data_IF_430568052576
#
_entry.id   IF_430568052576
#
_cell.length_a   1.000
_cell.length_b   1.000
_cell.length_c   1.000
_cell.angle_alpha   90.00
_cell.angle_beta   90.00
_cell.angle_gamma   90.00
#
_symmetry.space_group_name_H-M   'P 1'
#
loop_
_entity.id
_entity.type
_entity.pdbx_description
1 polymer ?
#
# COMPACT_ATOMS: atom_id res chain seq x y z
N UNK A 1 -15.18 44.64 -1.86
CA UNK A 1 -15.09 43.53 -1.23
C UNK A 1 -14.44 42.66 -2.65
N UNK A 2 -13.42 42.02 -2.98
CA UNK A 2 -13.36 41.15 -3.94
C UNK A 2 -13.22 39.67 -3.40
N UNK A 3 -13.61 38.62 -3.36
CA UNK A 3 -13.65 37.47 -3.20
C UNK A 3 -11.79 36.95 -2.94
N UNK A 4 -10.98 36.75 -2.04
CA UNK A 4 -9.81 36.12 -2.10
C UNK A 4 -9.94 34.72 -2.72
N UNK A 5 -9.23 34.67 -3.76
CA UNK A 5 -9.23 33.37 -4.33
C UNK A 5 -8.56 32.50 -3.61
N UNK A 6 -8.87 31.48 -2.88
CA UNK A 6 -7.89 30.51 -2.38
C UNK A 6 -6.95 29.52 -3.44
N UNK A 7 -5.82 30.53 -2.80
CA UNK A 7 -4.86 29.50 -4.09
C UNK A 7 -5.34 28.19 -3.87
N UNK A 8 -5.69 27.33 -5.09
CA UNK A 8 -5.86 26.00 -5.31
C UNK A 8 -4.68 25.51 -5.72
N UNK A 9 -4.04 24.95 -4.36
CA UNK A 9 -2.50 24.34 -4.57
C UNK A 9 -2.34 23.30 -5.21
N UNK A 10 -3.06 23.17 -6.90
CA UNK A 10 -2.91 22.17 -7.87
C UNK A 10 -1.62 22.00 -7.80
N UNK A 11 -0.60 21.32 -6.91
CA UNK A 11 0.71 21.17 -6.94
C UNK A 11 0.69 20.17 -8.62
N UNK A 12 1.16 20.80 -9.57
CA UNK A 12 1.06 20.53 -10.94
C UNK A 12 1.79 19.38 -11.41
N UNK A 13 1.52 18.44 -10.97
CA UNK A 13 1.27 16.68 -11.15
C UNK A 13 1.79 16.30 -12.44
N UNK A 14 2.53 16.07 -13.09
CA UNK A 14 2.69 16.30 -14.92
C UNK A 14 1.71 15.01 -15.19
N UNK A 15 1.34 13.95 -14.03
CA UNK A 15 0.02 13.08 -14.23
C UNK A 15 -0.85 13.35 -13.01
N UNK A 16 -1.89 12.73 -13.50
CA UNK A 16 -2.76 13.20 -12.67
C UNK A 16 -2.77 11.67 -11.72
N UNK A 17 -3.67 11.84 -10.60
CA UNK A 17 -3.42 11.01 -9.10
C UNK A 17 -4.34 9.33 -10.12
N UNK A 18 -5.36 9.49 -10.78
CA UNK A 18 -6.19 8.57 -11.21
C UNK A 18 -5.37 8.05 -12.33
N UNK A 19 -4.72 8.73 -13.69
CA UNK A 19 -3.73 8.63 -14.36
C UNK A 19 -2.90 7.09 -13.82
N UNK A 20 -2.26 7.70 -12.28
CA UNK A 20 -0.46 6.93 -11.97
C UNK A 20 -1.70 5.81 -11.45
N UNK A 21 -2.56 5.77 -10.95
CA UNK A 21 -3.45 4.73 -10.41
C UNK A 21 -3.77 3.82 -11.42
N UNK A 22 -4.57 4.16 -12.53
CA UNK A 22 -4.83 3.62 -13.10
C UNK A 22 -3.38 2.56 -13.76
N UNK A 23 -2.45 3.56 -14.38
CA UNK A 23 -1.07 2.48 -15.19
C UNK A 23 -1.02 1.47 -13.95
N UNK A 24 -0.64 1.79 -12.70
CA UNK A 24 -0.07 0.82 -11.83
C UNK A 24 -1.32 -0.12 -11.49
N UNK A 25 -2.42 -0.27 -11.73
CA UNK A 25 -3.56 -1.43 -12.02
C UNK A 25 -3.32 -1.95 -12.97
N UNK A 26 -2.97 -1.56 -14.01
CA UNK A 26 -2.88 -1.98 -15.12
C UNK A 26 -1.82 -3.44 -15.61
N UNK A 27 -0.44 -2.44 -14.89
CA UNK A 27 0.40 -3.39 -14.17
C UNK A 27 0.50 -4.17 -13.45
N UNK A 28 -0.17 -4.46 -12.25
CA UNK A 28 -0.64 -5.35 -11.25
C UNK A 28 -1.10 -6.30 -11.72
N UNK A 29 -2.34 -6.51 -12.87
CA UNK A 29 -2.87 -7.04 -13.96
C UNK A 29 -1.94 -7.97 -14.35
N UNK A 30 -1.17 -7.40 -15.24
CA UNK A 30 0.03 -8.02 -16.16
C UNK A 30 1.42 -8.09 -15.62
N UNK A 31 1.79 -7.79 -14.56
CA UNK A 31 2.33 -7.95 -14.26
C UNK A 31 3.65 -9.39 -13.83
N UNK A 32 4.32 -9.87 -13.97
CA UNK A 32 4.52 -11.53 -13.41
C UNK A 32 4.79 -11.08 -11.72
N UNK A 33 4.50 -11.75 -10.96
CA UNK A 33 4.40 -11.84 -9.45
C UNK A 33 5.32 -12.45 -8.52
N UNK A 34 5.44 -13.94 -8.88
CA UNK A 34 6.43 -14.76 -8.58
C UNK A 34 6.48 -15.29 -9.57
N UNK A 35 7.94 -16.51 -9.68
CA UNK A 35 8.61 -17.73 -10.19
C UNK A 35 8.59 -18.68 -9.35
N UNK A 36 7.87 -20.31 -9.92
CA UNK A 36 8.05 -21.24 -8.68
C UNK A 36 8.72 -21.61 -9.42
N UNK A 37 9.83 -22.65 -8.92
CA UNK A 37 10.75 -23.83 -9.18
C UNK A 37 10.42 -24.93 -8.23
N UNK A 38 9.75 -25.88 -9.02
CA UNK A 38 9.58 -27.30 -8.30
C UNK A 38 10.44 -28.59 -8.85
N UNK A 39 10.91 -28.92 -8.55
CA UNK A 39 11.42 -30.12 -8.92
C UNK A 39 10.69 -31.45 -8.89
N UNK A 40 10.07 -31.89 -9.98
CA UNK A 40 9.33 -33.27 -10.53
C UNK A 40 9.33 -33.59 -10.81
N UNK A 41 9.91 -35.19 -10.68
CA UNK A 41 10.11 -36.53 -11.62
C UNK A 41 11.17 -36.58 -11.98
N UNK A 42 12.59 -36.13 -11.47
CA UNK A 42 14.06 -35.35 -11.53
C UNK A 42 13.68 -34.56 -12.83
N UNK A 43 12.58 -34.14 -13.01
CA UNK A 43 12.50 -32.50 -14.14
C UNK A 43 13.20 -31.11 -13.06
N UNK A 44 13.34 -29.84 -13.31
CA UNK A 44 12.58 -28.32 -12.78
C UNK A 44 12.22 -28.02 -13.81
N UNK A 45 10.67 -27.84 -13.09
CA UNK A 45 9.76 -27.16 -13.52
C UNK A 45 9.75 -25.59 -12.77
N UNK A 46 9.83 -24.60 -13.84
CA UNK A 46 9.39 -23.55 -13.83
C UNK A 46 8.07 -22.71 -14.20
N UNK A 47 7.10 -22.22 -13.39
CA UNK A 47 5.87 -21.48 -13.72
C UNK A 47 6.25 -20.08 -13.16
N UNK A 48 5.60 -19.31 -14.18
CA UNK A 48 5.25 -17.46 -13.98
C UNK A 48 3.88 -17.76 -13.75
N UNK A 49 3.93 -16.88 -12.52
CA UNK A 49 2.43 -16.03 -12.26
C UNK A 49 2.17 -15.36 -12.05
N UNK A 50 1.27 -14.40 -13.01
CA UNK A 50 0.62 -13.32 -12.72
C UNK A 50 -0.88 -13.35 -12.19
N UNK A 51 -1.40 -12.43 -12.52
CA UNK A 51 -2.91 -12.25 -11.62
C UNK A 51 -4.04 -13.13 -12.62
N UNK A 52 -3.49 -12.29 -14.28
CA UNK A 52 -4.48 -12.66 -15.17
C UNK A 52 -3.42 -13.84 -16.09
N UNK A 53 -2.66 -14.22 -15.77
CA UNK A 53 -2.17 -15.35 -16.90
C UNK A 53 -0.76 -16.02 -15.65
N UNK A 54 -0.17 -17.06 -16.48
CA UNK A 54 0.51 -18.35 -16.12
C UNK A 54 1.40 -18.24 -17.31
N UNK A 55 2.77 -18.80 -16.90
CA UNK A 55 3.87 -19.29 -18.42
C UNK A 55 4.23 -20.63 -17.41
N UNK A 56 4.22 -21.28 -18.43
CA UNK A 56 5.09 -22.69 -17.79
C UNK A 56 5.51 -23.31 -19.02
N UNK A 57 7.48 -23.60 -18.89
CA UNK A 57 7.26 -24.05 -20.28
C UNK A 57 7.10 -25.49 -20.93
N UNK A 58 5.76 -25.90 -20.60
CA UNK A 58 4.99 -27.42 -21.00
C UNK A 58 4.64 -27.24 -22.69
N UNK A 59 5.28 -28.63 -23.04
CA UNK A 59 4.76 -28.44 -24.70
C UNK A 59 3.31 -28.52 -24.53
N UNK A 60 2.49 -29.09 -24.16
CA UNK A 60 1.05 -28.83 -24.19
C UNK A 60 0.53 -27.63 -23.67
N UNK A 61 0.76 -26.78 -22.68
CA UNK A 61 -0.12 -25.35 -22.50
C UNK A 61 0.96 -24.44 -21.81
N UNK A 62 1.64 -23.67 -22.54
CA UNK A 62 2.84 -22.85 -22.49
C UNK A 62 2.37 -21.74 -21.66
N UNK A 63 1.08 -21.14 -22.15
CA UNK A 63 0.66 -19.78 -22.14
C UNK A 63 -1.23 -20.08 -21.46
N UNK A 64 -1.09 -19.36 -19.95
CA UNK A 64 -2.63 -20.24 -19.93
C UNK A 64 -3.08 -18.42 -19.36
N UNK A 65 -3.72 -17.74 -19.92
CA UNK A 65 -4.07 -16.76 -19.56
C UNK A 65 -5.80 -16.70 -19.17
N UNK A 66 -6.20 -16.53 -17.58
CA UNK A 66 -7.83 -16.93 -16.56
C UNK A 66 -8.30 -15.61 -15.98
N UNK A 67 -9.27 -14.93 -16.33
CA UNK A 67 -9.74 -13.45 -15.86
C UNK A 67 -9.89 -13.64 -14.55
N UNK A 68 -10.40 -14.78 -14.25
CA UNK A 68 -11.25 -15.60 -13.19
C UNK A 68 -10.07 -15.53 -12.13
N UNK A 69 -8.60 -15.76 -12.26
CA UNK A 69 -7.80 -16.37 -11.51
C UNK A 69 -7.16 -15.15 -10.90
N UNK A 70 -7.99 -14.02 -10.54
CA UNK A 70 -7.87 -12.79 -9.41
C UNK A 70 -8.86 -13.06 -8.45
N UNK A 71 -10.12 -13.54 -9.04
CA UNK A 71 -11.58 -13.97 -7.82
C UNK A 71 -10.61 -15.22 -7.02
N UNK A 72 -10.48 -16.05 -7.75
CA UNK A 72 -9.40 -17.90 -7.39
C UNK A 72 -8.28 -17.36 -6.40
N UNK A 73 -7.66 -16.75 -6.59
CA UNK A 73 -6.68 -16.48 -5.65
C UNK A 73 -6.57 -15.10 -5.24
N UNK A 74 -7.42 -14.44 -4.75
CA UNK A 74 -7.64 -13.27 -4.05
C UNK A 74 -7.11 -12.85 -3.29
N UNK A 75 -6.35 -14.16 -2.04
CA UNK A 75 -6.08 -14.06 -0.96
C UNK A 75 -4.36 -13.65 -1.08
N UNK A 76 -3.79 -14.41 -2.67
CA UNK A 76 -2.66 -13.81 -3.27
C UNK A 76 -2.72 -12.50 -3.21
N UNK A 77 -3.74 -12.24 -3.81
CA UNK A 77 -3.29 -10.60 -4.85
C UNK A 77 -4.08 -9.78 -4.14
N UNK A 78 -4.72 -9.97 -3.13
CA UNK A 78 -5.42 -8.82 -2.31
C UNK A 78 -4.36 -7.73 -1.77
N UNK A 79 -3.63 -8.03 -1.38
CA UNK A 79 -2.41 -7.02 -0.62
C UNK A 79 -1.84 -6.28 -2.08
N UNK A 80 -1.87 -6.55 -3.28
CA UNK A 80 -0.74 -5.49 -4.37
C UNK A 80 -2.38 -4.55 -4.98
N UNK A 81 -3.46 -5.45 -4.85
CA UNK A 81 -4.97 -4.66 -4.70
C UNK A 81 -4.55 -3.19 -3.75
N UNK A 82 -4.56 -3.60 -2.23
CA UNK A 82 -4.40 -2.86 -1.43
C UNK A 82 -3.12 -1.86 -1.73
N UNK A 83 -1.93 -2.26 -2.28
CA UNK A 83 -0.68 -1.32 -2.20
C UNK A 83 -1.37 -0.16 -3.71
N UNK A 84 -1.85 -0.39 -4.61
CA UNK A 84 -2.36 0.67 -5.75
C UNK A 84 -3.30 1.82 -5.00
N UNK A 85 -4.31 0.64 -4.46
CA UNK A 85 -4.72 2.25 -3.51
C UNK A 85 -4.29 2.80 -2.50
N UNK A 86 -3.47 2.58 -2.03
CA UNK A 86 -2.71 3.28 -0.99
C UNK A 86 -1.70 4.28 -1.66
N UNK A 87 -1.34 3.45 -3.03
CA UNK A 87 -0.34 4.85 -3.73
C UNK A 87 -1.29 5.87 -3.91
N UNK A 88 -2.99 5.42 -4.52
CA UNK A 88 -3.38 6.29 -5.01
C UNK A 88 -4.09 7.57 -3.63
N UNK A 89 -4.47 7.29 -2.64
CA UNK A 89 -4.60 7.63 -0.91
C UNK A 89 -3.47 8.23 -0.48
N UNK A 90 -2.38 7.79 -0.93
CA UNK A 90 -0.75 8.69 -0.70
C UNK A 90 -0.86 9.90 -1.33
N UNK A 91 -1.11 10.22 -2.73
CA UNK A 91 -1.64 11.23 -3.89
C UNK A 91 -3.07 12.02 -3.40
N UNK A 92 -3.79 11.86 -2.98
CA UNK A 92 -4.87 12.39 -2.01
C UNK A 92 -4.84 12.97 -0.66
N UNK A 93 -3.21 12.73 -0.70
CA UNK A 93 -3.00 13.47 1.25
C UNK A 93 -3.53 12.74 2.61
N UNK A 94 -4.36 11.50 2.32
CA UNK A 94 -4.83 10.38 2.85
C UNK A 94 -4.21 9.67 3.68
N UNK A 95 -2.95 9.50 3.37
CA UNK A 95 -1.95 8.11 3.93
C UNK A 95 -0.59 8.94 3.28
N UNK A 96 0.33 8.06 4.57
CA UNK A 96 1.84 8.98 4.66
C UNK A 96 2.42 8.03 3.41
N UNK A 97 3.56 8.68 3.03
CA UNK A 97 4.04 7.41 2.06
C UNK A 97 5.10 6.14 2.67
N UNK A 98 4.95 6.52 3.99
CA UNK A 98 5.98 5.60 5.05
C UNK A 98 4.79 4.23 5.12
N UNK A 99 4.04 4.62 5.53
CA UNK A 99 2.85 3.50 5.33
C UNK A 99 2.14 3.00 3.90
N UNK A 100 2.56 3.50 2.70
CA UNK A 100 2.26 3.07 1.55
C UNK A 100 3.72 2.40 1.82
N UNK A 101 5.21 2.62 1.76
CA UNK A 101 6.06 2.04 1.50
C UNK A 101 5.75 0.59 2.34
N UNK A 102 5.11 0.81 3.82
CA UNK A 102 5.03 -0.73 4.81
C UNK A 102 3.93 -1.71 3.49
N UNK A 103 2.75 -1.46 3.11
CA UNK A 103 1.85 -2.03 2.61
C UNK A 103 2.81 -2.66 1.49
N UNK A 104 3.45 -1.52 0.48
CA UNK A 104 4.48 -2.14 -0.47
C UNK A 104 4.76 -3.76 -0.45
N UNK A 105 5.94 -3.44 0.76
CA UNK A 105 6.76 -4.67 1.51
C UNK A 105 5.93 -5.66 1.69
N UNK A 106 4.65 -5.32 2.52
CA UNK A 106 4.17 -6.55 2.87
C UNK A 106 3.23 -7.65 2.07
N UNK A 107 3.05 -6.43 0.67
CA UNK A 107 2.23 -7.10 -0.95
C UNK A 107 3.03 -8.43 -1.00
N UNK A 108 4.66 -8.10 -1.11
CA UNK A 108 5.53 -9.28 -2.41
C UNK A 108 5.97 -9.85 -0.85
N UNK A 109 5.72 -9.96 0.27
CA UNK A 109 5.56 -11.10 1.34
C UNK A 109 4.89 -12.04 1.44
N UNK A 110 3.74 -11.18 1.40
CA UNK A 110 2.03 -12.56 1.46
C UNK A 110 1.94 -13.71 0.33
N UNK A 111 2.61 -13.14 -0.94
CA UNK A 111 2.68 -14.02 -2.08
C UNK A 111 3.20 -15.99 -1.49
N UNK A 112 4.62 -15.26 -1.10
CA UNK A 112 5.69 -16.07 -0.58
C UNK A 112 5.19 -16.72 1.10
N UNK A 113 4.60 -16.20 1.70
CA UNK A 113 3.78 -16.97 2.81
C UNK A 113 2.71 -17.91 2.87
N UNK A 114 1.92 -16.98 1.34
CA UNK A 114 0.59 -18.11 1.15
C UNK A 114 1.44 -19.19 0.38
N UNK A 115 1.75 -19.33 -0.23
CA UNK A 115 2.85 -20.48 -1.02
C UNK A 115 3.39 -21.51 0.15
N UNK A 116 4.36 -20.44 0.77
CA UNK A 116 5.67 -21.93 1.50
C UNK A 116 5.09 -22.76 2.93
N UNK A 117 4.50 -21.43 3.48
CA UNK A 117 3.97 -22.10 4.93
C UNK A 117 3.21 -23.21 4.83
N UNK A 118 1.78 -23.40 4.04
CA UNK A 118 1.54 -24.84 3.53
C UNK A 118 3.02 -25.94 3.64
N UNK A 119 3.89 -25.71 2.94
CA UNK A 119 4.71 -26.66 2.65
C UNK A 119 5.54 -27.33 3.43
N UNK A 120 6.13 -25.62 4.51
CA UNK A 120 6.72 -26.06 5.78
C UNK A 120 5.98 -26.80 7.10
N UNK A 121 4.54 -25.90 7.20
CA UNK A 121 3.69 -27.09 7.57
C UNK A 121 3.64 -28.72 7.74
N UNK A 122 3.86 -29.14 6.31
CA UNK A 122 3.46 -30.64 5.89
C UNK A 122 4.84 -31.28 6.00
N UNK A 123 6.13 -30.29 5.60
CA UNK A 123 7.31 -30.88 6.07
C UNK A 123 7.82 -31.40 7.89
N UNK A 124 7.35 -30.55 8.34
CA UNK A 124 6.76 -30.97 10.29
C UNK A 124 6.16 -32.10 10.00
N UNK A 125 4.93 -32.41 9.37
CA UNK A 125 4.00 -33.36 10.34
C UNK A 125 4.53 -34.51 9.09
N UNK A 126 4.58 -34.59 7.84
CA UNK A 126 4.89 -35.65 7.00
C UNK A 126 5.84 -36.79 7.46
N UNK A 127 5.80 -37.64 6.88
CA UNK A 127 7.13 -38.95 7.14
C UNK A 127 7.77 -39.02 5.53
N UNK A 128 6.60 -38.61 4.89
CA UNK A 128 7.45 -38.42 3.16
C UNK A 128 7.44 -37.00 3.17
N UNK A 129 8.36 -35.87 3.41
CA UNK A 129 8.50 -34.40 2.62
C UNK A 129 8.51 -34.69 1.47
N UNK A 130 7.78 -34.06 0.83
CA UNK A 130 7.73 -33.19 -0.56
C UNK A 130 8.19 -32.29 -0.58
N UNK A 131 9.56 -32.37 -1.80
CA UNK A 131 10.17 -31.00 -2.05
C UNK A 131 9.49 -29.96 -2.14
N UNK A 132 9.71 -28.90 -1.03
CA UNK A 132 8.47 -27.98 -1.28
C UNK A 132 9.18 -26.97 -3.02
N UNK A 133 8.19 -26.33 -2.95
CA UNK A 133 8.43 -25.25 -4.26
C UNK A 133 9.08 -24.17 -3.92
N UNK A 134 10.15 -23.78 -4.75
CA UNK A 134 11.24 -22.57 -4.40
C UNK A 134 10.30 -21.51 -5.28
N UNK A 135 9.81 -20.46 -4.41
CA UNK A 135 8.89 -19.31 -4.56
C UNK A 135 9.97 -17.86 -4.75
N UNK A 136 9.75 -17.35 -5.52
CA UNK A 136 10.63 -16.15 -6.02
C UNK A 136 9.97 -15.13 -5.95
N UNK A 137 9.67 -14.27 -5.09
CA UNK A 137 8.84 -12.82 -5.42
C UNK A 137 9.37 -12.00 -7.08
N UNK A 138 8.61 -11.52 -7.29
CA UNK A 138 9.44 -10.44 -8.42
C UNK A 138 8.62 -9.32 -8.36
N UNK A 139 9.38 -8.55 -7.28
CA UNK A 139 8.29 -6.78 -7.07
C UNK A 139 8.26 -6.06 -7.67
N UNK A 140 7.88 -6.19 -8.76
CA UNK A 140 7.56 -5.36 -10.25
C UNK A 140 6.88 -4.09 -9.82
N UNK A 141 5.71 -4.70 -9.21
CA UNK A 141 4.65 -3.59 -8.91
C UNK A 141 5.38 -2.73 -7.83
N UNK A 142 5.51 -3.03 -7.08
CA UNK A 142 6.44 -2.62 -5.27
C UNK A 142 7.42 -1.72 -6.33
N UNK A 143 8.73 -1.76 -6.81
CA UNK A 143 9.65 -1.10 -7.41
C UNK A 143 9.02 -0.20 -8.35
N UNK A 144 8.40 -0.07 -8.91
CA UNK A 144 7.50 0.77 -9.96
C UNK A 144 6.55 1.77 -8.90
N UNK A 145 5.84 1.12 -8.12
CA UNK A 145 5.50 2.10 -6.91
C UNK A 145 6.36 3.22 -6.32
N UNK A 146 7.27 2.53 -5.82
CA UNK A 146 8.43 2.90 -5.63
C UNK A 146 9.33 4.34 -6.12
N UNK A 147 9.48 3.68 -7.02
CA UNK A 147 9.70 4.82 -8.39
C UNK A 147 9.50 5.87 -8.35
N UNK A 148 8.35 6.01 -9.18
CA UNK A 148 6.67 6.53 -8.57
C UNK A 148 7.10 7.78 -7.43
N UNK A 149 6.61 7.11 -6.11
CA UNK A 149 7.11 8.10 -4.83
C UNK A 149 8.00 8.62 -4.55
N UNK A 150 9.50 8.62 -5.75
CA UNK A 150 10.39 8.72 -5.33
C UNK A 150 10.64 9.64 -6.32
N UNK A 151 10.25 9.99 -7.59
CA UNK A 151 10.30 10.56 -8.79
C UNK A 151 9.35 11.84 -8.56
N UNK A 152 8.03 11.57 -8.70
CA UNK A 152 6.96 11.95 -7.94
C UNK A 152 6.13 12.67 -6.62
N UNK A 153 7.24 13.05 -5.81
CA UNK A 153 6.99 13.23 -4.48
C UNK A 153 5.34 13.57 -3.90
N UNK A 154 4.40 12.62 -3.14
CA UNK A 154 3.32 12.94 -3.17
C UNK A 154 2.77 14.36 -1.83
N UNK A 155 1.63 15.30 -2.36
CA UNK A 155 1.56 16.20 -1.30
C UNK A 155 1.78 15.69 0.30
N UNK A 156 2.38 16.57 0.60
CA UNK A 156 2.65 16.20 2.03
C UNK A 156 0.55 16.05 2.64
N UNK A 157 0.75 14.37 3.93
CA UNK A 157 -0.78 14.95 4.08
C UNK A 157 -1.18 15.70 4.95
N UNK A 158 -2.12 16.44 4.84
CA UNK A 158 -2.84 17.33 6.06
C UNK A 158 -2.15 16.65 6.97
N UNK A 159 -1.53 17.42 7.98
CA UNK A 159 -1.92 16.58 9.44
C UNK A 159 -2.87 17.80 10.53
N UNK A 160 -4.04 17.21 10.23
CA UNK A 160 -5.11 17.72 10.98
C UNK A 160 -4.23 18.46 12.42
N UNK A 161 -3.14 18.11 12.75
CA UNK A 161 -2.11 18.30 13.90
C UNK A 161 -1.80 19.71 13.59
N UNK A 162 -2.16 20.29 12.30
CA UNK A 162 -1.31 21.89 12.01
C UNK A 162 -2.40 23.05 11.79
N UNK A 163 -3.65 21.71 12.32
CA UNK A 163 -5.19 23.03 12.36
C UNK A 163 -4.74 23.67 13.96
N UNK A 164 -4.54 22.76 14.66
CA UNK A 164 -4.67 22.70 16.18
C UNK A 164 -3.79 23.51 17.00
N UNK A 165 -3.19 24.54 16.16
CA UNK A 165 -2.72 25.96 16.44
C UNK A 165 -3.91 26.73 16.80
N UNK A 166 -5.15 26.53 16.41
CA UNK A 166 -6.59 27.16 17.05
C UNK A 166 -6.34 26.70 18.40
N UNK A 167 -6.37 27.54 19.33
CA UNK A 167 -6.22 27.41 20.72
C UNK A 167 -7.54 26.53 21.12
N UNK A 168 -7.32 25.47 21.70
CA UNK A 168 -8.01 24.72 22.24
C UNK A 168 -8.87 25.39 23.30
N UNK A 169 -10.41 25.26 22.64
CA UNK A 169 -11.30 25.67 23.24
C UNK A 169 -11.36 25.35 25.15
N UNK A 170 -11.06 24.57 25.55
CA UNK A 170 -10.96 24.13 26.99
C UNK A 170 -9.33 24.97 27.42
N UNK A 171 -8.56 25.56 26.68
CA UNK A 171 -7.35 25.96 27.39
C UNK A 171 -7.81 27.68 27.83
N UNK A 172 -8.63 28.18 27.44
CA UNK A 172 -9.42 29.57 27.65
C UNK A 172 -9.98 29.04 29.08
N UNK A 173 -9.08 29.81 29.78
CA UNK A 173 -9.82 30.86 31.27
C UNK A 173 -10.07 29.50 31.87
N UNK A 174 -8.95 28.77 33.12
CA UNK A 174 -8.96 28.93 34.88
C UNK A 174 -7.80 29.85 35.07
N UNK A 175 -7.49 30.54 34.18
CA UNK A 175 -6.31 32.05 34.84
C UNK A 175 -7.52 33.06 35.74
N UNK A 176 -7.37 33.04 36.84
CA UNK A 176 -7.79 34.52 37.80
C UNK A 176 -8.81 34.73 38.35
N UNK A 177 -9.21 34.28 39.21
CA UNK A 177 -10.36 35.34 39.89
C UNK A 177 -10.08 36.52 40.60
N UNK A 178 -10.96 37.77 39.91
CA UNK A 178 -9.87 39.35 40.40
C UNK A 178 -9.49 39.13 41.91
N UNK A 179 -8.34 38.79 41.85
CA UNK A 179 -7.74 39.68 43.92
C UNK A 179 -7.83 41.20 43.31
N UNK A 180 -8.37 42.00 44.46
CA UNK A 180 -8.65 43.43 45.27
C UNK A 180 -9.96 43.65 45.61
N UNK A 181 -10.40 44.46 46.69
CA UNK A 181 -8.78 44.77 47.89
C UNK A 181 -10.12 45.05 48.83
N UNK A 182 -9.32 44.91 49.86
CA UNK A 182 -10.22 45.10 50.98
C UNK A 182 -10.23 47.19 51.17
N UNK A 183 -11.17 47.55 52.34
CA UNK A 183 -11.43 48.98 53.11
C UNK A 183 -11.58 50.09 52.08
N UNK A 184 -12.64 50.46 51.76
CA UNK A 184 -13.34 51.42 52.49
C UNK A 184 -13.68 52.99 52.38
N UNK A 185 -14.47 53.81 52.87
CA UNK A 185 -14.62 55.17 52.50
C UNK A 185 -14.90 56.01 51.60
N UNK A 186 -16.14 56.63 51.61
CA UNK A 186 -16.63 58.45 51.50
C UNK A 186 -17.67 58.79 51.07
N UNK A 187 -18.89 59.16 51.24
CA UNK A 187 -19.70 60.19 50.94
C UNK A 187 -20.70 60.14 49.59
N UNK A 188 -21.69 61.14 50.10
CA UNK A 188 -22.12 61.97 50.36
C UNK A 188 -23.27 61.84 51.63
#
# INVERSE_FOLDING_TARGET
MHPVDEPTLEHDLPVSRQTMAGILSVVMLVSPIFVVLQAQMGHLLLVVYAPTWMFSPSPYMPFYISPFSLLTNFPLYGFKIVFVYFIYKCYSADKTKKTTIRIGILSEITPVLIFMLPYLIIALISPYPASPPFVIPLPILFILGYVILKKWPPPEPATWIESDTEQMWWDREESEPPSESKDEDIWP
#
